data_IF_392341355459
#
_entry.id   IF_392341355459
#
_cell.length_a   1.000
_cell.length_b   1.000
_cell.length_c   1.000
_cell.angle_alpha   90.00
_cell.angle_beta   90.00
_cell.angle_gamma   90.00
#
_symmetry.space_group_name_H-M   'P 1'
#
loop_
_entity.id
_entity.type
_entity.pdbx_description
1 polymer ?
#
# COMPACT_ATOMS: atom_id res chain seq x y z
N UNK A 1 -12.66 24.29 6.58
CA UNK A 1 -13.16 23.58 5.28
C UNK A 1 -12.18 23.84 3.94
N UNK A 2 -11.76 23.60 2.99
CA UNK A 2 -11.12 23.64 1.58
C UNK A 2 -12.32 24.53 1.09
N UNK A 3 -11.50 25.84 0.37
CA UNK A 3 -12.44 26.73 -0.54
C UNK A 3 -13.34 26.18 -1.65
N UNK A 4 -12.84 24.74 -2.45
CA UNK A 4 -13.86 24.23 -3.23
C UNK A 4 -15.29 23.60 -2.84
N UNK A 5 -14.54 23.39 -1.46
CA UNK A 5 -16.30 22.67 -0.77
C UNK A 5 -16.80 23.13 -0.88
N UNK A 6 -16.79 24.61 -0.22
CA UNK A 6 -17.51 26.05 -0.35
C UNK A 6 -18.55 26.60 -1.16
N UNK A 7 -17.52 26.39 -2.22
CA UNK A 7 -17.91 26.83 -3.94
C UNK A 7 -18.64 25.79 -4.71
N UNK A 8 -19.04 24.42 -4.28
CA UNK A 8 -19.61 23.84 -4.90
C UNK A 8 -21.05 23.86 -3.93
N UNK A 9 -21.10 24.59 -3.17
CA UNK A 9 -22.76 24.49 -2.21
C UNK A 9 -23.44 25.92 -2.76
N UNK A 10 -22.50 26.73 -3.50
CA UNK A 10 -23.52 27.74 -4.34
C UNK A 10 -24.00 27.70 -5.24
N UNK A 11 -25.01 27.66 -5.12
CA UNK A 11 -26.40 27.34 -6.21
C UNK A 11 -26.30 28.54 -7.28
N UNK A 12 -25.44 29.17 -7.49
CA UNK A 12 -24.78 29.71 -8.54
C UNK A 12 -23.70 29.82 -9.35
N UNK A 13 -22.82 28.71 -8.51
CA UNK A 13 -21.88 28.16 -9.38
C UNK A 13 -21.78 27.12 -10.01
N UNK A 14 -21.58 28.03 -11.40
CA UNK A 14 -21.84 26.87 -12.55
C UNK A 14 -20.37 26.16 -12.36
N UNK A 15 -20.32 24.71 -12.36
CA UNK A 15 -19.28 24.08 -12.40
C UNK A 15 -17.63 23.94 -13.62
N UNK A 16 -16.92 25.06 -13.63
CA UNK A 16 -16.85 25.28 -14.87
C UNK A 16 -16.47 23.74 -15.63
N UNK A 17 -16.75 23.68 -16.95
CA UNK A 17 -16.61 22.40 -18.22
C UNK A 17 -14.99 22.05 -18.33
N UNK A 18 -13.99 22.37 -17.31
CA UNK A 18 -13.00 22.33 -17.96
C UNK A 18 -13.11 21.05 -18.72
N UNK A 19 -11.81 21.19 -19.99
CA UNK A 19 -12.02 20.24 -20.99
C UNK A 19 -11.11 19.16 -20.76
N UNK A 20 -11.42 18.19 -21.31
CA UNK A 20 -10.10 16.94 -20.95
C UNK A 20 -8.86 17.18 -21.70
N UNK A 21 -8.64 18.24 -22.50
CA UNK A 21 -7.50 18.88 -22.52
C UNK A 21 -6.55 19.21 -21.40
N UNK A 22 -7.14 19.84 -20.65
CA UNK A 22 -6.84 21.20 -19.88
C UNK A 22 -6.31 20.01 -18.43
N UNK A 23 -5.43 20.22 -17.84
CA UNK A 23 -4.33 19.39 -16.62
C UNK A 23 -5.69 19.85 -15.10
N UNK A 24 -6.60 20.72 -15.53
CA UNK A 24 -7.38 20.76 -14.34
C UNK A 24 -8.59 19.84 -14.51
N UNK A 25 -8.44 19.23 -15.35
CA UNK A 25 -9.65 18.05 -15.30
C UNK A 25 -9.36 16.56 -14.96
N UNK A 26 -10.21 16.94 -13.83
CA UNK A 26 -9.98 15.98 -12.66
C UNK A 26 -11.16 14.94 -12.29
N UNK A 27 -12.29 15.55 -12.98
CA UNK A 27 -13.49 14.73 -12.25
C UNK A 27 -14.45 14.86 -13.93
N UNK A 28 -15.00 13.47 -14.08
CA UNK A 28 -16.35 13.64 -15.03
C UNK A 28 -17.27 12.73 -14.71
N UNK A 29 -18.55 13.14 -14.78
CA UNK A 29 -19.68 12.01 -14.47
C UNK A 29 -19.88 11.08 -15.18
N UNK A 30 -19.84 11.20 -16.59
CA UNK A 30 -20.05 10.22 -17.66
C UNK A 30 -19.04 9.24 -17.25
N UNK A 31 -17.45 9.04 -16.47
CA UNK A 31 -16.51 8.17 -16.82
C UNK A 31 -16.65 7.88 -15.12
N UNK A 32 -17.72 8.47 -14.33
CA UNK A 32 -18.12 7.89 -13.03
C UNK A 32 -18.93 6.81 -13.08
N UNK A 33 -20.11 7.20 -13.81
CA UNK A 33 -21.39 6.15 -14.08
C UNK A 33 -20.64 5.02 -15.18
N UNK A 34 -19.71 5.19 -16.03
CA UNK A 34 -19.41 3.99 -16.60
C UNK A 34 -18.23 3.04 -15.54
N UNK A 35 -17.95 3.46 -14.88
CA UNK A 35 -17.27 2.95 -13.68
C UNK A 35 -18.35 2.08 -12.30
N UNK A 36 -19.11 3.11 -12.68
CA UNK A 36 -20.85 2.10 -11.63
C UNK A 36 -20.93 1.13 -12.56
N UNK A 37 -21.57 1.26 -13.34
CA UNK A 37 -21.67 0.20 -14.67
C UNK A 37 -21.15 -1.33 -14.91
N UNK A 38 -19.54 -1.03 -14.74
CA UNK A 38 -18.57 -1.61 -14.64
C UNK A 38 -18.69 -2.69 -13.35
N UNK A 39 -18.70 -1.77 -12.03
CA UNK A 39 -18.58 -2.80 -10.87
C UNK A 39 -20.24 -3.09 -10.97
N UNK A 40 -21.38 -3.25 -11.89
CA UNK A 40 -22.61 -3.78 -11.16
C UNK A 40 -22.68 -5.15 -12.11
N UNK A 41 -22.37 -4.74 -13.87
CA UNK A 41 -22.70 -5.34 -14.79
C UNK A 41 -21.62 -5.53 -16.07
N UNK A 42 -20.35 -5.62 -15.15
CA UNK A 42 -18.80 -6.13 -15.46
C UNK A 42 -18.79 -5.23 -16.80
N UNK A 43 -17.71 -5.89 -17.47
CA UNK A 43 -17.24 -5.39 -19.08
C UNK A 43 -18.43 -4.82 -20.02
N UNK A 44 -19.49 -5.82 -20.40
CA UNK A 44 -20.28 -5.15 -21.17
C UNK A 44 -21.19 -4.26 -20.46
N UNK A 45 -21.38 -3.96 -19.43
CA UNK A 45 -21.84 -2.78 -18.83
C UNK A 45 -21.44 -1.24 -19.03
N UNK A 46 -19.84 -1.60 -19.04
CA UNK A 46 -19.03 -0.42 -18.60
C UNK A 46 -19.03 -0.12 -20.91
N UNK A 47 -18.57 -1.05 -21.31
CA UNK A 47 -18.93 -0.59 -23.08
C UNK A 47 -19.96 -0.08 -23.13
N UNK A 48 -20.93 -0.70 -22.84
CA UNK A 48 -22.64 0.24 -23.44
C UNK A 48 -22.52 1.74 -22.71
N UNK A 49 -22.36 2.01 -21.47
CA UNK A 49 -22.05 3.24 -21.05
C UNK A 49 -21.06 4.12 -21.84
N UNK A 50 -19.99 3.61 -22.26
CA UNK A 50 -19.11 4.16 -22.99
C UNK A 50 -19.49 4.64 -24.31
N UNK A 51 -20.42 3.70 -25.08
CA UNK A 51 -20.93 3.73 -26.33
C UNK A 51 -21.93 5.26 -26.47
N UNK A 52 -22.82 5.01 -25.36
CA UNK A 52 -24.16 5.34 -25.06
C UNK A 52 -23.72 7.29 -24.82
N UNK A 53 -22.27 7.35 -24.18
CA UNK A 53 -22.11 8.63 -23.59
C UNK A 53 -20.86 9.06 -24.35
N UNK A 54 -20.79 8.22 -25.31
CA UNK A 54 -19.56 8.58 -26.44
C UNK A 54 -17.96 9.11 -25.79
N UNK A 55 -17.57 8.07 -24.41
CA UNK A 55 -17.08 8.59 -23.91
C UNK A 55 -15.42 7.69 -24.01
N UNK A 56 -14.38 8.58 -23.89
CA UNK A 56 -13.00 8.07 -24.10
C UNK A 56 -12.79 6.35 -23.68
N UNK A 57 -12.52 5.69 -24.28
CA UNK A 57 -11.75 4.35 -22.85
C UNK A 57 -10.29 4.64 -21.83
N UNK A 58 -10.90 4.82 -21.04
CA UNK A 58 -10.03 5.56 -20.00
C UNK A 58 -9.11 4.29 -19.14
N UNK A 59 -9.96 3.07 -18.86
CA UNK A 59 -9.41 2.50 -18.14
C UNK A 59 -8.85 1.64 -19.01
N UNK A 60 -7.26 0.41 -19.04
CA UNK A 60 -7.01 -0.45 -19.61
C UNK A 60 -7.65 -1.70 -18.84
N UNK A 61 -7.32 -2.67 -19.94
CA UNK A 61 -7.80 -3.74 -19.77
C UNK A 61 -6.89 -5.08 -18.72
N UNK A 62 -6.07 -4.73 -17.53
CA UNK A 62 -5.88 -5.22 -16.63
C UNK A 62 -6.48 -4.46 -15.65
N UNK A 63 -6.95 -2.91 -15.63
CA UNK A 63 -7.43 -2.63 -14.63
C UNK A 63 -9.00 -3.13 -14.78
N UNK A 64 -9.32 -3.05 -15.49
CA UNK A 64 -10.94 -3.27 -15.76
C UNK A 64 -10.79 -4.80 -15.02
N UNK A 65 -10.17 -5.79 -15.25
CA UNK A 65 -9.83 -7.08 -14.55
C UNK A 65 -9.77 -6.97 -12.98
N UNK A 66 -8.76 -5.88 -12.62
CA UNK A 66 -8.42 -6.09 -11.34
C UNK A 66 -9.58 -4.91 -10.47
N UNK A 67 -10.57 -4.39 -11.29
CA UNK A 67 -11.35 -3.27 -10.73
C UNK A 67 -12.78 -4.21 -10.31
N UNK A 68 -13.17 -5.22 -11.13
CA UNK A 68 -14.07 -6.29 -11.54
C UNK A 68 -13.85 -7.31 -10.74
N UNK A 69 -12.44 -7.82 -10.47
CA UNK A 69 -11.95 -8.70 -9.20
C UNK A 69 -12.17 -8.66 -8.13
N UNK A 70 -11.55 -7.24 -7.48
CA UNK A 70 -11.93 -6.75 -6.32
C UNK A 70 -13.26 -5.98 -5.56
N UNK A 71 -14.17 -6.35 -6.47
CA UNK A 71 -15.80 -5.87 -6.09
C UNK A 71 -15.72 -6.54 -4.74
N UNK A 72 -16.34 -6.12 -3.54
CA UNK A 72 -17.20 -6.47 -2.51
C UNK A 72 -18.30 -6.05 -2.08
N UNK A 73 -19.48 -6.58 -1.72
CA UNK A 73 -21.04 -6.06 -1.29
C UNK A 73 -20.53 -5.30 0.17
N UNK A 74 -20.94 -4.22 0.09
CA UNK A 74 -20.39 -3.54 1.60
C UNK A 74 -21.64 -3.62 2.16
N UNK A 75 -20.93 -4.49 3.34
CA UNK A 75 -22.08 -4.89 4.44
C UNK A 75 -21.76 -3.66 5.95
N UNK A 76 -22.59 -3.11 6.17
CA UNK A 76 -22.33 -2.07 7.75
C UNK A 76 -22.07 -3.01 8.40
N UNK A 77 -21.22 -3.30 9.33
CA UNK A 77 -20.71 -3.42 10.61
C UNK A 77 -20.31 -4.86 10.23
N UNK A 78 -19.58 -5.23 9.20
CA UNK A 78 -18.65 -6.53 9.14
C UNK A 78 -17.58 -6.07 9.62
N UNK A 79 -16.80 -4.57 9.43
CA UNK A 79 -15.73 -4.45 9.60
C UNK A 79 -15.03 -4.95 11.06
N UNK A 80 -16.00 -4.54 12.14
CA UNK A 80 -16.05 -4.62 13.38
C UNK A 80 -15.40 -6.17 13.48
N UNK A 81 -15.13 -7.45 13.02
CA UNK A 81 -14.87 -8.73 13.43
C UNK A 81 -13.08 -8.84 13.30
N UNK A 82 -12.81 -7.67 14.22
CA UNK A 82 -11.01 -8.01 14.28
C UNK A 82 -11.06 -8.65 15.35
N UNK A 83 -10.72 -10.00 15.53
CA UNK A 83 -10.38 -10.33 17.57
C UNK A 83 -10.87 -9.68 18.26
N UNK A 84 -11.79 -10.00 19.02
CA UNK A 84 -12.32 -10.16 20.49
C UNK A 84 -11.46 -9.77 21.26
N UNK A 85 -10.53 -9.09 21.57
CA UNK A 85 -10.05 -8.77 23.46
C UNK A 85 -10.83 -8.25 23.98
N UNK A 86 -11.72 -8.98 25.10
CA UNK A 86 -12.33 -8.82 26.21
C UNK A 86 -12.25 -7.49 26.80
N UNK A 87 -13.40 -6.18 26.66
CA UNK A 87 -13.64 -4.98 26.55
C UNK A 87 -14.77 -4.84 26.13
N UNK A 88 -16.10 -4.75 27.38
CA UNK A 88 -16.63 -4.16 27.65
C UNK A 88 -17.69 -2.63 26.45
N UNK A 89 -18.40 -2.90 25.87
CA UNK A 89 -19.29 -2.62 25.18
C UNK A 89 -19.20 -0.78 24.45
N UNK A 90 -17.80 -0.75 23.87
CA UNK A 90 -18.07 0.61 22.79
C UNK A 90 -19.20 1.15 22.22
N UNK A 91 -20.26 1.51 22.72
CA UNK A 91 -21.33 2.26 22.64
C UNK A 91 -21.17 3.02 21.09
N UNK A 92 -21.08 2.84 20.14
CA UNK A 92 -20.69 3.73 19.08
C UNK A 92 -20.85 5.22 18.90
N UNK A 93 -19.71 5.89 19.36
CA UNK A 93 -19.55 7.41 19.51
C UNK A 93 -20.40 7.72 18.28
N UNK A 94 -21.53 8.81 18.43
CA UNK A 94 -22.55 9.29 17.34
C UNK A 94 -21.38 10.74 16.82
N UNK A 95 -20.49 10.80 17.88
CA UNK A 95 -20.01 12.15 17.33
C UNK A 95 -18.67 12.26 16.73
N UNK A 96 -18.60 12.92 15.25
CA UNK A 96 -17.14 12.55 13.97
C UNK A 96 -16.19 13.33 15.14
N UNK A 97 -15.06 12.57 15.39
CA UNK A 97 -13.72 13.22 15.70
C UNK A 97 -12.99 13.28 14.53
N UNK A 98 -13.24 14.50 13.54
CA UNK A 98 -11.73 14.45 12.78
C UNK A 98 -10.36 14.24 12.81
N UNK A 99 -9.82 14.46 14.13
CA UNK A 99 -8.78 14.28 14.67
C UNK A 99 -8.17 12.89 15.32
N UNK A 100 -9.12 12.10 15.08
CA UNK A 100 -9.06 10.88 15.61
C UNK A 100 -9.31 9.96 13.93
N UNK A 101 -8.23 9.31 13.83
CA UNK A 101 -8.51 8.43 12.45
C UNK A 101 -8.95 7.32 13.24
N UNK A 102 -10.27 6.86 12.34
CA UNK A 102 -11.30 5.55 12.55
C UNK A 102 -10.46 4.48 12.27
N UNK A 103 -9.17 4.07 11.81
CA UNK A 103 -8.03 2.96 11.84
C UNK A 103 -7.45 3.15 13.41
N UNK A 104 -7.44 2.03 13.90
CA UNK A 104 -5.92 2.16 14.90
C UNK A 104 -4.74 2.09 14.52
N UNK A 105 -4.39 3.03 14.99
CA UNK A 105 -2.72 3.11 14.94
C UNK A 105 -1.97 1.70 15.50
N UNK A 106 -1.54 1.02 14.15
CA UNK A 106 -0.67 -0.33 14.28
C UNK A 106 0.47 -0.19 16.31
N UNK A 107 -0.19 -1.46 17.10
CA UNK A 107 0.61 -1.18 18.02
C UNK A 107 1.83 -1.60 17.62
N UNK A 108 3.28 -0.63 17.86
CA UNK A 108 4.47 -0.70 18.03
C UNK A 108 4.68 -1.62 19.37
N UNK A 109 4.76 -2.83 19.30
CA UNK A 109 4.60 -3.67 20.61
C UNK A 109 6.26 -3.47 21.03
N UNK A 110 7.04 -3.87 19.61
CA UNK A 110 8.51 -3.76 19.98
C UNK A 110 9.12 -2.67 20.17
N UNK A 111 8.62 -1.28 20.00
CA UNK A 111 8.47 0.15 20.37
C UNK A 111 9.18 0.43 19.05
N UNK A 112 9.58 2.37 18.92
CA UNK A 112 10.33 2.72 18.17
C UNK A 112 11.50 3.19 18.39
N UNK A 113 12.72 3.21 17.48
CA UNK A 113 13.93 4.21 17.85
C UNK A 113 13.49 5.75 18.64
N UNK A 114 13.70 6.29 19.57
CA UNK A 114 13.93 7.77 19.79
C UNK A 114 14.72 7.62 18.53
N UNK A 115 13.83 8.88 17.48
CA UNK A 115 14.53 9.62 16.64
C UNK A 115 14.93 10.94 17.60
N UNK A 116 15.75 10.85 18.15
CA UNK A 116 16.46 12.34 18.26
C UNK A 116 16.39 13.21 16.99
N UNK A 117 15.82 14.02 16.73
CA UNK A 117 15.56 14.87 15.62
C UNK A 117 17.03 14.98 14.60
N UNK A 118 17.17 14.96 13.59
CA UNK A 118 17.81 14.49 12.55
C UNK A 118 18.69 15.35 12.50
N UNK A 119 20.25 15.63 13.42
CA UNK A 119 21.14 16.76 13.27
C UNK A 119 22.14 17.28 11.85
N UNK A 120 21.87 16.27 10.90
CA UNK A 120 22.25 16.11 10.00
C UNK A 120 22.28 16.77 8.62
N UNK A 121 22.98 16.43 7.49
CA UNK A 121 22.71 16.73 5.53
C UNK A 121 22.29 15.71 5.36
N UNK A 122 20.87 15.78 5.12
CA UNK A 122 20.16 14.46 4.22
C UNK A 122 21.10 14.42 2.92
N UNK A 123 21.52 13.62 2.87
CA UNK A 123 22.42 12.63 1.48
C UNK A 123 21.47 11.95 1.01
N UNK A 124 21.04 11.97 -0.23
CA UNK A 124 20.08 10.95 -1.51
C UNK A 124 20.98 10.48 -2.29
N UNK A 125 21.23 9.14 -2.53
CA UNK A 125 21.63 8.65 -3.51
C UNK A 125 20.64 7.05 -4.20
N UNK A 126 21.02 7.38 -5.87
CA UNK A 126 20.08 6.68 -6.96
C UNK A 126 20.78 5.79 -6.98
N UNK A 127 20.08 4.47 -7.08
CA UNK A 127 20.43 3.37 -7.57
C UNK A 127 19.87 3.01 -8.88
N UNK A 128 19.76 2.10 -9.72
CA UNK A 128 19.62 1.50 -11.17
C UNK A 128 19.61 0.44 -10.83
N UNK A 129 19.04 -0.49 -11.78
CA UNK A 129 18.73 -1.38 -12.29
C UNK A 129 18.34 -1.65 -13.91
N UNK A 130 19.62 -2.16 -14.37
CA UNK A 130 20.90 -2.65 -14.39
C UNK A 130 21.72 -1.40 -13.88
N UNK A 131 22.96 -1.84 -12.80
CA UNK A 131 23.75 -1.21 -12.42
C UNK A 131 24.78 -0.30 -13.38
N UNK A 132 24.73 1.27 -13.23
CA UNK A 132 25.70 1.89 -14.00
C UNK A 132 26.76 1.40 -13.65
N UNK A 133 28.20 1.80 -14.05
CA UNK A 133 29.06 1.53 -14.48
C UNK A 133 29.97 2.15 -12.94
N UNK A 134 31.00 0.99 -12.55
CA UNK A 134 30.36 1.36 -10.88
C UNK A 134 29.66 1.52 -9.57
N UNK A 135 28.53 1.38 -9.98
CA UNK A 135 27.77 1.07 -9.09
C UNK A 135 27.40 -0.18 -8.59
N UNK A 136 26.76 -0.52 -7.11
CA UNK A 136 26.54 -1.38 -6.62
C UNK A 136 25.00 -1.93 -7.18
N UNK A 137 25.02 -3.39 -7.17
CA UNK A 137 23.62 -3.61 -7.42
C UNK A 137 22.19 -3.41 -6.46
N UNK A 138 21.25 -2.72 -6.36
CA UNK A 138 19.70 -2.48 -5.25
C UNK A 138 19.77 -3.64 -4.46
N UNK A 139 19.78 -4.90 -4.88
CA UNK A 139 19.88 -5.80 -3.88
C UNK A 139 21.06 -5.85 -2.59
N UNK A 140 22.38 -5.54 -3.68
CA UNK A 140 23.57 -5.75 -2.48
C UNK A 140 23.69 -4.57 -1.62
N UNK A 141 22.68 -3.07 -2.27
CA UNK A 141 22.62 -2.01 -1.12
C UNK A 141 21.58 -2.77 -0.24
N UNK A 142 20.59 -3.05 -0.44
CA UNK A 142 19.58 -3.31 0.54
C UNK A 142 20.12 -4.11 1.92
N UNK A 143 20.86 -5.49 1.29
CA UNK A 143 20.99 -6.56 2.01
C UNK A 143 22.27 -5.66 2.80
N UNK A 144 23.01 -4.84 2.89
CA UNK A 144 24.17 -4.64 3.09
C UNK A 144 23.55 -3.60 4.37
N UNK A 145 22.48 -2.73 4.34
CA UNK A 145 21.63 -1.55 5.03
C UNK A 145 20.82 -3.02 6.20
N UNK A 146 20.48 -3.78 5.90
CA UNK A 146 19.83 -4.88 6.90
C UNK A 146 20.84 -5.39 7.72
N UNK A 147 22.03 -5.81 6.72
CA UNK A 147 22.53 -6.19 7.86
C UNK A 147 24.02 -5.01 8.97
N UNK A 148 23.91 -4.18 8.55
CA UNK A 148 24.15 -3.16 9.03
C UNK A 148 23.11 -2.19 9.94
N UNK A 149 22.04 -2.65 10.21
CA UNK A 149 20.85 -2.21 11.29
C UNK A 149 21.02 -2.71 12.98
N UNK A 150 20.93 -1.93 13.52
CA UNK A 150 21.32 -1.97 15.23
C UNK A 150 20.11 -1.87 15.92
N UNK A 151 18.73 -0.91 15.74
CA UNK A 151 17.96 -0.48 15.92
C UNK A 151 16.31 -0.56 15.70
N UNK A 152 16.43 -0.81 14.35
CA UNK A 152 15.10 -1.21 13.96
C UNK A 152 14.74 -1.36 12.58
N UNK A 153 14.17 -2.52 11.77
CA UNK A 153 14.21 -2.47 10.15
C UNK A 153 12.66 -2.25 10.61
N UNK A 154 11.72 -1.39 9.55
CA UNK A 154 10.76 -1.29 8.89
C UNK A 154 10.73 -1.69 7.29
N UNK A 155 9.88 -2.39 6.68
CA UNK A 155 9.61 -2.71 5.82
C UNK A 155 8.57 -2.71 5.22
N UNK A 156 7.83 -2.04 4.06
CA UNK A 156 6.40 -1.44 3.71
C UNK A 156 6.57 -1.98 2.21
N UNK A 157 6.38 -3.13 1.81
CA UNK A 157 6.48 -3.63 0.10
C UNK A 157 5.00 -4.41 -0.52
N UNK A 158 4.75 -4.46 -1.55
CA UNK A 158 3.46 -4.89 -2.33
C UNK A 158 3.63 -6.29 -2.74
N UNK A 159 5.32 -6.68 -3.17
CA UNK A 159 5.25 -8.05 -3.10
C UNK A 159 6.69 -8.71 -2.30
N UNK A 160 6.96 -9.27 -1.97
CA UNK A 160 8.09 -9.58 -0.93
C UNK A 160 8.77 -11.30 -1.07
N UNK A 161 8.77 -11.88 -2.02
CA UNK A 161 9.63 -13.02 -2.54
C UNK A 161 11.45 -13.38 -2.51
N UNK A 162 11.65 -12.33 -2.27
CA UNK A 162 13.44 -12.63 -1.97
C UNK A 162 13.74 -13.43 -0.96
N UNK A 163 14.05 -14.77 -1.21
CA UNK A 163 14.63 -15.56 0.38
C UNK A 163 15.96 -15.08 0.59
N UNK A 164 16.83 -14.46 0.34
CA UNK A 164 17.87 -14.09 0.29
C UNK A 164 18.04 -12.85 1.82
N UNK A 165 17.10 -11.85 0.94
CA UNK A 165 16.96 -10.30 2.39
C UNK A 165 16.21 -11.10 3.09
N UNK A 166 14.33 -11.85 2.67
CA UNK A 166 14.04 -12.43 3.99
C UNK A 166 14.89 -13.06 5.36
N UNK A 167 15.72 -14.09 4.83
CA UNK A 167 17.07 -14.32 5.50
C UNK A 167 17.67 -13.60 6.36
N UNK A 168 18.63 -12.23 5.67
CA UNK A 168 18.72 -11.56 6.23
C UNK A 168 17.95 -10.34 7.55
N UNK A 169 16.86 -10.56 7.22
CA UNK A 169 15.85 -9.72 8.23
C UNK A 169 15.72 -10.73 9.20
N UNK A 170 15.44 -12.28 9.06
CA UNK A 170 16.06 -13.46 10.25
C UNK A 170 16.89 -13.51 11.20
N UNK A 171 17.78 -13.14 10.08
CA UNK A 171 19.55 -13.13 10.86
C UNK A 171 19.28 -11.82 11.79
N UNK A 172 18.77 -10.33 11.62
CA UNK A 172 18.45 -9.41 11.94
C UNK A 172 18.25 -9.42 13.34
N UNK A 173 16.43 -10.54 13.27
CA UNK A 173 15.63 -10.20 14.33
C UNK A 173 16.03 -11.51 15.63
N UNK A 174 16.43 -12.24 14.81
CA UNK A 174 16.90 -13.71 15.95
C UNK A 174 18.41 -13.42 16.18
N UNK A 175 19.13 -13.09 15.90
CA UNK A 175 20.52 -13.43 16.70
C UNK A 175 20.96 -11.90 16.65
N UNK A 176 20.64 -10.52 16.13
CA UNK A 176 21.04 -9.84 17.08
C UNK A 176 19.72 -8.41 17.70
N UNK A 177 18.50 -9.37 17.81
CA UNK A 177 17.53 -8.89 18.48
C UNK A 177 16.60 -7.54 17.84
N UNK A 178 17.26 -7.32 16.58
CA UNK A 178 16.49 -6.09 16.03
C UNK A 178 15.44 -6.19 15.71
N UNK A 179 14.31 -5.28 16.12
CA UNK A 179 13.12 -5.32 16.20
C UNK A 179 13.08 -5.23 14.49
N UNK A 180 12.10 -6.32 13.72
CA UNK A 180 11.60 -6.21 12.61
C UNK A 180 10.35 -5.92 12.02
N UNK A 181 9.39 -4.94 11.55
CA UNK A 181 8.54 -4.73 11.35
C UNK A 181 7.86 -5.28 9.55
N UNK A 182 7.35 -5.73 9.11
CA UNK A 182 7.06 -5.55 7.61
C UNK A 182 5.41 -5.74 7.75
N UNK A 183 4.99 -4.35 6.53
CA UNK A 183 3.70 -4.03 6.01
C UNK A 183 3.87 -4.66 4.99
N UNK A 184 3.04 -5.85 4.44
CA UNK A 184 2.98 -6.50 2.88
C UNK A 184 0.92 -6.11 2.71
N UNK A 185 1.48 -5.64 1.97
CA UNK A 185 0.26 -5.43 0.84
C UNK A 185 -0.96 -6.99 0.79
N UNK A 186 -1.71 -6.93 0.62
CA UNK A 186 -3.39 -7.95 0.62
C UNK A 186 -2.48 -9.16 -0.12
N UNK A 187 -2.45 -9.00 -1.22
CA UNK A 187 -2.47 -9.74 -2.70
C UNK A 187 -0.96 -10.80 -2.64
N UNK A 188 0.30 -9.75 -1.91
CA UNK A 188 1.58 -10.74 -1.65
C UNK A 188 1.59 -11.53 -0.54
N UNK A 189 0.65 -11.13 -0.02
CA UNK A 189 0.64 -12.72 1.68
C UNK A 189 0.78 -14.06 1.03
N UNK A 190 0.17 -14.71 0.10
CA UNK A 190 0.80 -16.11 -0.42
C UNK A 190 1.72 -16.27 -0.43
N UNK A 191 2.16 -15.55 -1.80
CA UNK A 191 3.67 -15.48 -2.06
C UNK A 191 4.54 -15.55 -0.87
N UNK A 192 4.32 -14.27 -0.07
CA UNK A 192 5.23 -14.40 1.32
C UNK A 192 4.85 -15.45 2.31
N UNK A 193 4.38 -16.16 2.28
CA UNK A 193 3.95 -17.57 3.42
C UNK A 193 4.68 -18.52 2.58
N UNK A 194 4.91 -18.68 1.14
CA UNK A 194 5.42 -19.82 0.69
C UNK A 194 7.01 -19.62 0.73
N UNK A 195 7.49 -18.21 0.56
CA UNK A 195 9.30 -17.93 0.64
C UNK A 195 9.10 -18.18 2.44
N UNK A 196 8.32 -17.75 3.95
CA UNK A 196 8.60 -18.25 4.56
C UNK A 196 8.78 -19.56 5.19
N UNK A 197 8.04 -20.37 4.33
CA UNK A 197 8.42 -21.93 4.29
C UNK A 197 9.73 -22.16 4.04
N UNK A 198 9.95 -21.78 2.98
CA UNK A 198 10.85 -22.10 2.08
C UNK A 198 12.48 -21.69 2.65
N UNK A 199 12.25 -20.56 3.39
CA UNK A 199 13.30 -20.18 4.42
C UNK A 199 13.38 -20.67 5.86
N UNK A 200 12.77 -21.83 5.85
CA UNK A 200 12.57 -22.59 7.49
C UNK A 200 12.37 -21.45 8.89
N UNK A 201 11.00 -20.82 8.47
CA UNK A 201 10.93 -19.90 9.72
C UNK A 201 10.29 -20.47 10.76
N UNK A 202 10.49 -20.78 11.61
CA UNK A 202 9.89 -21.30 13.03
C UNK A 202 9.37 -20.55 14.04
N UNK A 203 8.63 -20.25 14.96
CA UNK A 203 8.20 -19.46 16.22
C UNK A 203 9.26 -18.89 16.97
N UNK A 204 9.89 -19.60 16.48
CA UNK A 204 11.32 -18.65 17.62
C UNK A 204 11.74 -17.35 17.07
N UNK A 205 11.42 -17.38 15.56
CA UNK A 205 11.72 -15.69 14.58
C UNK A 205 10.84 -15.03 15.08
N UNK A 206 9.77 -15.22 15.46
CA UNK A 206 8.44 -14.19 15.78
C UNK A 206 8.91 -13.45 16.98
N UNK A 207 9.95 -13.27 17.89
CA UNK A 207 9.92 -12.63 19.07
C UNK A 207 10.27 -11.10 18.86
N UNK A 208 11.18 -11.06 17.50
CA UNK A 208 11.79 -9.19 17.04
C UNK A 208 11.22 -9.28 16.05
N UNK A 209 9.70 -9.97 14.97
CA UNK A 209 9.56 -10.17 13.63
C UNK A 209 8.28 -10.12 13.95
N UNK A 210 7.39 -8.33 13.11
CA UNK A 210 5.99 -8.49 13.52
C UNK A 210 5.79 -8.38 11.50
N UNK A 211 4.92 -9.04 11.15
CA UNK A 211 4.49 -9.04 10.02
C UNK A 211 2.73 -8.42 10.18
N UNK A 212 2.59 -7.66 9.32
CA UNK A 212 1.02 -6.89 9.15
C UNK A 212 0.62 -7.08 7.61
N UNK A 213 -0.58 -7.07 7.43
CA UNK A 213 -1.34 -6.98 5.88
C UNK A 213 -1.63 -5.45 6.31
N UNK A 214 -1.91 -4.98 4.85
CA UNK A 214 -2.71 -3.32 4.46
C UNK A 214 -3.31 -3.48 3.46
N UNK A 215 -4.34 -3.69 3.19
CA UNK A 215 -5.28 -3.37 1.55
C UNK A 215 -5.20 -1.52 1.30
N UNK A 216 -5.44 -1.69 0.20
CA UNK A 216 -5.36 -0.09 -0.36
C UNK A 216 -6.21 0.46 0.11
N UNK A 217 -6.33 2.04 -0.27
CA UNK A 217 -7.40 2.68 0.13
C UNK A 217 -9.10 2.37 -0.68
N UNK A 218 -10.20 2.29 0.55
CA UNK A 218 -11.39 1.36 -0.16
C UNK A 218 -11.88 3.00 -0.24
N UNK A 219 -12.85 2.47 -1.64
CA UNK A 219 -13.89 3.17 -2.44
C UNK A 219 -15.45 2.91 -2.43
N UNK A 220 -16.13 3.52 -1.94
CA UNK A 220 -17.60 2.95 -1.92
C UNK A 220 -17.88 3.64 -3.52
N UNK A 221 -18.80 2.80 -3.60
CA UNK A 221 -20.18 3.37 -5.17
C UNK A 221 -21.34 3.29 -4.06
N UNK A 222 -22.14 4.51 -4.37
CA UNK A 222 -23.67 4.80 -4.30
C UNK A 222 -24.28 3.69 -4.07
N UNK A 223 -24.08 2.52 -4.84
CA UNK A 223 -24.72 1.38 -5.19
C UNK A 223 -24.15 0.34 -3.80
N UNK A 224 -23.71 0.58 -2.50
CA UNK A 224 -23.30 -0.33 -1.68
C UNK A 224 -22.31 -1.05 -1.91
N UNK A 225 -21.26 -0.82 -2.98
CA UNK A 225 -19.82 -1.67 -3.23
C UNK A 225 -18.88 -1.25 -2.94
N UNK A 226 -17.83 -2.21 -2.46
CA UNK A 226 -16.64 -1.67 -1.70
C UNK A 226 -15.68 -1.90 -3.05
N UNK A 227 -14.72 -1.47 -3.02
CA UNK A 227 -13.64 -1.72 -3.90
C UNK A 227 -12.41 -0.98 -3.34
N UNK A 228 -11.41 -2.02 -3.12
CA UNK A 228 -10.21 -1.98 -2.13
C UNK A 228 -9.02 -1.46 -3.52
N UNK A 229 -8.36 -0.29 -3.47
CA UNK A 229 -7.06 0.05 -3.93
C UNK A 229 -6.05 -1.17 -3.79
N UNK A 230 -5.00 -0.61 -4.22
CA UNK A 230 -3.26 -1.25 -4.24
C UNK A 230 -2.69 -0.67 -3.41
N UNK A 231 -1.66 -0.72 -2.75
CA UNK A 231 -0.49 -0.40 -2.03
C UNK A 231 0.82 -0.10 -2.91
N UNK A 232 1.04 0.96 -3.51
CA UNK A 232 2.03 0.95 -4.90
C UNK A 232 3.59 1.66 -3.82
N UNK A 233 3.04 1.89 -2.83
CA UNK A 233 3.90 2.86 -2.38
C UNK A 233 5.20 1.17 -1.45
N UNK A 234 6.44 1.55 -1.60
CA UNK A 234 8.20 0.74 -1.47
C UNK A 234 8.75 1.09 -0.58
N UNK A 235 9.29 0.93 0.52
CA UNK A 235 10.11 1.59 1.48
C UNK A 235 10.65 0.60 2.47
N UNK A 236 11.78 1.43 2.35
CA UNK A 236 12.45 0.23 3.91
C UNK A 236 12.70 1.61 4.56
N UNK A 237 12.60 1.59 6.07
CA UNK A 237 13.10 2.45 7.41
C UNK A 237 14.63 1.44 7.70
N UNK A 238 15.11 2.25 8.41
CA UNK A 238 16.98 1.22 9.28
C UNK A 238 17.03 2.39 10.45
N UNK A 239 16.84 2.10 11.53
CA UNK A 239 17.08 3.02 12.73
C UNK A 239 17.01 4.22 13.17
N UNK A 240 15.64 4.22 12.17
CA UNK A 240 15.41 6.08 12.01
C UNK A 240 15.75 6.89 11.26
N UNK A 241 17.41 6.33 10.68
CA UNK A 241 17.95 7.27 10.03
C UNK A 241 18.60 7.04 8.72
N UNK A 242 18.19 6.00 8.00
CA UNK A 242 17.89 6.27 6.66
C UNK A 242 16.76 5.24 6.32
N UNK A 243 16.28 5.71 5.03
CA UNK A 243 15.17 5.22 3.93
C UNK A 243 15.97 4.96 2.90
N UNK A 244 15.20 3.55 2.66
CA UNK A 244 15.29 3.46 0.54
C UNK A 244 13.52 3.60 0.31
N UNK A 245 13.23 4.29 -0.92
CA UNK A 245 12.46 4.22 -1.86
C UNK A 245 12.78 3.91 -2.92
N UNK A 246 11.37 2.95 -3.53
CA UNK A 246 11.97 3.17 -5.27
C UNK A 246 11.08 1.98 -5.61
N UNK A 247 11.07 1.80 -7.17
CA UNK A 247 10.07 1.04 -7.95
C UNK A 247 10.71 -0.26 -7.55
N UNK A 248 11.44 -1.00 -6.95
CA UNK A 248 12.58 -2.21 -7.17
C UNK A 248 11.84 -3.01 -6.37
N UNK A 249 11.11 -4.27 -6.79
CA UNK A 249 10.00 -5.14 -6.19
C UNK A 249 11.26 -6.06 -5.88
N UNK A 250 11.38 -7.08 -4.51
CA UNK A 250 12.28 -7.95 -4.20
C UNK A 250 11.53 -9.10 -4.31
N UNK A 251 12.16 -9.71 -5.92
CA UNK A 251 11.51 -10.73 -6.27
C UNK A 251 12.93 -11.55 -6.73
N UNK A 252 12.57 -13.00 -6.49
CA UNK A 252 13.50 -13.71 -6.66
C UNK A 252 14.51 -14.01 -7.92
N UNK A 253 14.06 -13.34 -8.79
CA UNK A 253 14.74 -13.62 -10.04
C UNK A 253 16.36 -12.97 -10.04
N UNK A 254 17.06 -14.57 -10.03
CA UNK A 254 18.57 -14.00 -10.14
C UNK A 254 18.47 -13.28 -11.88
N UNK A 255 19.12 -12.15 -12.15
CA UNK A 255 18.95 -11.18 -13.86
C UNK A 255 19.14 -12.71 -14.78
N UNK A 256 18.49 -13.32 -14.92
CA UNK A 256 18.10 -13.96 -16.67
C UNK A 256 18.55 -12.43 -17.56
N UNK A 257 20.07 -11.79 -17.61
CA UNK A 257 20.58 -11.11 -18.51
C UNK A 257 21.84 -11.47 -18.86
N UNK A 258 22.22 -13.16 -19.29
CA UNK A 258 22.91 -13.40 -20.01
C UNK A 258 21.88 -14.44 -21.63
N UNK A 259 22.58 -14.43 -22.56
CA UNK A 259 23.19 -13.60 -23.56
C UNK A 259 22.17 -13.01 -24.76
#
# INVERSE_FOLDING_TARGET
MALSQVQCLDDNNVNWRVNEAKPEFFYSEEQRLALEALLHGGREGFQKVLETHNVRKFLSNPELERLAGNVQDYQPGAENVKQEGDGEDAAVSLQYWPERSDIDIPELDMGWPDCASYRGVTRANVYTQPPMEGQTHIKEVVRKMIVQAQKVVAVVMDMFTDVDIFKDLLDASFKRKVPVYIILESTGVQHFLEMCERAMMHRGHLKNLRVRTIAGTEFYTHSSKKVCGMLSQKFMFVDGDRAVSGSYRWVGERGLSRS
#
